data_IF_022332927021
#
_entry.id   IF_022332927021
#
_cell.length_a   1.000
_cell.length_b   1.000
_cell.length_c   1.000
_cell.angle_alpha   90.00
_cell.angle_beta   90.00
_cell.angle_gamma   90.00
#
_symmetry.space_group_name_H-M   'P 1'
#
loop_
_entity.id
_entity.type
_entity.pdbx_description
1 polymer ?
#
# COMPACT_ATOMS: atom_id res chain seq x y z
N UNK A 1 -3.35 -10.62 6.15
CA UNK A 1 -2.84 -9.45 6.16
C UNK A 1 -1.38 -9.36 7.05
N UNK A 2 0.05 -9.54 6.14
CA UNK A 2 1.01 -9.76 7.32
C UNK A 2 1.31 -8.07 7.25
N UNK A 3 1.47 -7.80 8.65
CA UNK A 3 2.00 -6.37 9.12
C UNK A 3 3.21 -6.36 8.81
N UNK A 4 3.61 -5.57 7.93
CA UNK A 4 5.76 -5.58 7.98
C UNK A 4 5.94 -4.44 8.41
N UNK A 5 6.73 -4.77 9.45
CA UNK A 5 7.45 -3.73 9.87
C UNK A 5 9.26 -4.40 10.06
N UNK A 6 10.32 -3.73 9.93
CA UNK A 6 11.37 -3.44 10.01
C UNK A 6 12.14 -3.96 8.76
N UNK A 7 11.69 -5.04 7.76
CA UNK A 7 12.91 -5.51 6.66
C UNK A 7 11.41 -5.95 5.58
N UNK A 8 11.36 -4.69 4.93
CA UNK A 8 10.28 -4.78 3.41
C UNK A 8 9.92 -6.45 2.51
N UNK A 9 11.51 -6.08 2.53
CA UNK A 9 11.99 -7.14 1.57
C UNK A 9 12.05 -8.34 1.47
N UNK A 10 12.84 -8.59 3.04
CA UNK A 10 12.05 -10.02 3.61
C UNK A 10 10.78 -10.46 3.65
N UNK A 11 10.19 -9.82 3.96
CA UNK A 11 8.45 -9.97 4.19
C UNK A 11 8.06 -10.10 2.79
N UNK A 12 8.80 -9.39 1.45
CA UNK A 12 7.84 -9.61 0.14
C UNK A 12 8.46 -10.82 -0.36
N UNK A 13 10.25 -11.31 0.43
CA UNK A 13 10.07 -12.53 -0.33
C UNK A 13 9.69 -13.91 0.42
N UNK A 14 9.51 -13.75 1.56
CA UNK A 14 8.65 -14.29 2.40
C UNK A 14 6.96 -14.71 2.09
N UNK A 15 6.39 -13.60 1.21
CA UNK A 15 5.13 -13.46 0.80
C UNK A 15 5.22 -14.24 -0.19
N UNK A 16 6.25 -14.37 -1.83
CA UNK A 16 5.86 -15.06 -2.71
C UNK A 16 6.51 -16.21 -2.61
N UNK A 17 7.15 -16.69 -1.40
CA UNK A 17 7.53 -18.25 -1.27
C UNK A 17 6.36 -18.82 -0.55
N UNK A 18 5.65 -18.20 -0.16
CA UNK A 18 4.32 -18.70 0.70
C UNK A 18 3.28 -18.78 -0.06
N UNK A 19 3.84 -18.02 -1.24
CA UNK A 19 2.29 -18.12 -2.51
C UNK A 19 0.75 -16.73 -1.68
N UNK A 20 1.31 -16.25 -1.51
CA UNK A 20 0.24 -15.09 -1.49
C UNK A 20 0.15 -14.34 -1.99
N UNK A 21 -1.15 -14.30 -2.22
CA UNK A 21 -1.20 -13.31 -3.93
C UNK A 21 -1.84 -11.59 -3.16
N UNK A 22 -1.58 -11.10 -2.22
CA UNK A 22 -1.74 -9.91 -1.56
C UNK A 22 -0.71 -9.73 -0.35
N UNK A 23 -0.22 -8.45 -0.27
CA UNK A 23 0.85 -7.66 1.35
C UNK A 23 0.32 -6.50 1.22
N UNK A 24 0.02 -5.88 2.56
CA UNK A 24 0.11 -5.11 3.10
C UNK A 24 0.75 -4.12 4.25
N UNK A 25 1.76 -3.33 3.06
CA UNK A 25 2.88 -2.53 3.71
C UNK A 25 2.08 -1.19 4.72
N UNK A 26 2.80 -1.18 5.53
CA UNK A 26 2.41 0.15 6.48
C UNK A 26 2.85 1.57 5.12
N UNK A 27 2.27 2.53 5.69
CA UNK A 27 2.55 3.80 4.70
C UNK A 27 3.89 4.26 4.76
N UNK A 28 4.80 4.31 5.49
CA UNK A 28 5.89 4.56 5.80
C UNK A 28 6.89 3.69 4.80
N UNK A 29 7.10 2.21 4.78
CA UNK A 29 6.94 1.29 3.96
C UNK A 29 6.75 1.39 2.03
N UNK A 30 5.99 1.85 2.07
CA UNK A 30 5.07 1.65 0.57
C UNK A 30 5.59 2.87 0.07
N UNK A 31 6.62 3.32 -0.77
CA UNK A 31 7.15 4.01 -1.57
C UNK A 31 7.05 3.54 -2.98
N UNK A 32 7.17 3.94 -4.36
CA UNK A 32 7.18 4.08 -5.71
C UNK A 32 8.24 2.70 -5.96
N UNK A 33 9.48 2.11 -5.41
CA UNK A 33 10.39 1.51 -5.66
C UNK A 33 9.41 0.16 -5.09
N UNK A 34 9.52 0.08 -3.74
CA UNK A 34 8.92 -1.48 -3.08
C UNK A 34 7.42 -1.84 -4.08
N UNK A 35 6.51 -0.64 -4.14
CA UNK A 35 4.87 -1.22 -4.47
C UNK A 35 5.03 -1.50 -5.76
N UNK A 36 5.78 -0.89 -6.72
CA UNK A 36 6.01 -1.55 -8.21
C UNK A 36 6.60 -2.89 -8.46
N UNK A 37 8.01 -2.97 -7.50
CA UNK A 37 8.66 -4.14 -6.96
C UNK A 37 7.26 -5.60 -6.47
N UNK A 38 6.62 -4.83 -6.09
CA UNK A 38 5.70 -6.22 -5.58
C UNK A 38 4.55 -6.38 -6.42
N UNK A 39 3.90 -5.48 -7.11
CA UNK A 39 2.75 -5.34 -8.11
C UNK A 39 3.94 -6.16 -9.23
N UNK A 40 4.86 -5.88 -10.21
CA UNK A 40 5.46 -6.53 -10.97
C UNK A 40 5.88 -8.16 -10.60
N UNK A 41 5.91 -8.61 -9.30
CA UNK A 41 6.06 -9.79 -8.90
C UNK A 41 4.39 -10.56 -8.45
N UNK A 42 3.62 -9.77 -8.88
CA UNK A 42 2.23 -9.97 -9.05
C UNK A 42 1.20 -10.46 -7.84
N UNK A 43 2.00 -9.26 -6.90
CA UNK A 43 1.07 -9.37 -5.91
C UNK A 43 0.28 -7.90 -5.87
N UNK A 44 -1.12 -8.17 -4.95
CA UNK A 44 -2.01 -7.74 -5.11
C UNK A 44 -1.72 -6.44 -4.01
N UNK A 45 -1.52 -5.04 -3.61
CA UNK A 45 -1.07 -4.19 -2.29
C UNK A 45 -1.81 -3.44 -2.14
N UNK A 46 -2.05 -3.26 -0.97
CA UNK A 46 -3.04 -2.50 -0.24
C UNK A 46 -1.91 -1.68 0.73
N UNK A 47 -2.67 -0.86 1.34
CA UNK A 47 -1.67 -0.29 2.37
C UNK A 47 -2.43 0.09 3.89
N UNK A 48 -1.50 -0.27 4.84
CA UNK A 48 -1.59 -0.04 6.49
C UNK A 48 -2.33 1.37 6.52
N UNK A 49 -3.00 1.35 7.61
CA UNK A 49 -3.91 2.69 8.20
C UNK A 49 -3.45 3.67 7.74
N UNK A 50 -3.78 4.64 7.01
CA UNK A 50 -3.27 5.90 6.95
C UNK A 50 -4.48 6.78 7.17
N UNK A 51 -4.14 7.99 8.25
CA UNK A 51 -5.11 9.05 8.52
C UNK A 51 -4.71 10.39 7.86
N UNK A 52 -3.52 10.65 7.99
CA UNK A 52 -2.72 11.70 7.25
C UNK A 52 -3.73 12.48 5.96
N UNK A 53 -4.25 13.09 5.41
CA UNK A 53 -4.25 13.32 4.48
C UNK A 53 -3.27 14.20 3.27
N UNK A 54 -1.97 14.16 3.51
CA UNK A 54 -0.83 14.50 2.65
C UNK A 54 -0.25 12.64 2.22
N UNK A 55 -0.24 11.93 3.46
CA UNK A 55 0.03 10.34 3.10
C UNK A 55 -1.05 9.59 2.24
N UNK A 56 -2.47 10.07 2.54
CA UNK A 56 -3.31 9.43 1.62
C UNK A 56 -3.03 10.58 0.22
N UNK A 57 -2.82 11.31 0.09
CA UNK A 57 -2.47 12.41 -1.61
C UNK A 57 -1.26 11.39 -2.07
N UNK A 58 -0.03 11.37 -1.10
CA UNK A 58 1.05 10.92 -1.46
C UNK A 58 0.45 8.98 -2.09
N UNK A 59 0.52 8.29 -1.21
CA UNK A 59 0.03 6.67 -1.15
C UNK A 59 -0.89 6.36 -2.38
N UNK A 60 -1.89 7.66 -2.52
CA UNK A 60 -2.75 7.15 -3.65
C UNK A 60 -2.02 7.56 -5.14
N UNK A 61 -0.98 7.96 -4.97
CA UNK A 61 -0.39 7.94 -6.22
C UNK A 61 0.43 6.63 -6.56
N UNK A 62 0.35 5.86 -5.94
CA UNK A 62 0.94 4.49 -6.15
C UNK A 62 -0.01 3.63 -7.12
N UNK A 63 0.46 2.33 -7.84
CA UNK A 63 -0.10 1.34 -8.50
C UNK A 63 -0.52 0.47 -7.14
N UNK A 64 -1.29 0.74 -6.17
CA UNK A 64 -2.17 0.44 -5.14
C UNK A 64 -3.50 -0.17 -5.77
N UNK A 65 -4.18 -1.09 -4.87
CA UNK A 65 -5.31 -1.54 -5.31
C UNK A 65 -6.09 -0.93 -3.95
N UNK A 66 -5.75 -0.92 -2.57
CA UNK A 66 -6.56 0.27 -1.95
C UNK A 66 -5.70 0.98 -0.54
N UNK A 67 -6.09 1.73 0.15
CA UNK A 67 -5.09 1.69 1.91
C UNK A 67 -6.81 1.63 2.81
N UNK A 68 -6.25 1.62 4.08
CA UNK A 68 -6.79 1.65 5.25
C UNK A 68 -7.16 2.85 5.36
N UNK A 69 -8.13 3.28 6.27
CA UNK A 69 -8.15 4.29 7.41
C UNK A 69 -9.63 4.76 7.77
N UNK A 70 -9.56 5.49 8.75
CA UNK A 70 -10.53 5.72 9.40
C UNK A 70 -11.20 6.87 8.94
N UNK A 71 -10.93 7.60 8.15
CA UNK A 71 -11.81 8.71 7.11
C UNK A 71 -12.13 8.16 6.27
N UNK A 72 -12.83 7.34 5.80
CA UNK A 72 -13.23 7.14 4.55
C UNK A 72 -13.49 8.32 3.19
N UNK A 73 -14.05 9.19 3.78
CA UNK A 73 -14.80 10.20 3.18
C UNK A 73 -13.87 11.18 2.96
N UNK A 74 -13.02 11.29 3.47
CA UNK A 74 -11.79 12.08 2.99
C UNK A 74 -10.93 11.67 1.97
N UNK A 75 -10.65 10.12 2.23
CA UNK A 75 -9.67 9.89 0.79
C UNK A 75 -10.78 9.53 -0.03
N UNK A 76 -11.88 9.24 -0.13
CA UNK A 76 -13.03 9.44 -1.22
C UNK A 76 -12.43 10.51 -1.44
N UNK A 77 -12.68 11.89 -0.91
CA UNK A 77 -12.86 13.20 -1.34
C UNK A 77 -11.11 13.49 -2.07
N UNK A 78 -9.71 13.11 -1.69
CA UNK A 78 -9.10 13.19 -2.05
C UNK A 78 -8.65 12.31 -3.39
N UNK A 79 -8.97 11.51 -3.24
CA UNK A 79 -8.92 10.18 -4.68
C UNK A 79 -9.75 10.87 -6.05
N UNK A 80 -10.62 11.46 -5.79
CA UNK A 80 -11.33 12.42 -6.81
C UNK A 80 -10.83 13.28 -7.02
N UNK A 81 -10.76 14.06 -6.32
CA UNK A 81 -9.68 15.45 -6.59
C UNK A 81 -8.52 15.20 -7.20
N UNK A 82 -8.10 13.92 -7.24
CA UNK A 82 -6.93 13.41 -8.00
C UNK A 82 -7.14 13.29 -9.80
N UNK A 83 -8.88 13.33 -10.00
CA UNK A 83 -8.92 12.58 -11.13
C UNK A 83 -9.00 11.18 -11.30
N UNK A 84 -9.14 10.19 -10.08
CA UNK A 84 -9.01 8.74 -10.08
C UNK A 84 -10.12 8.47 -9.72
#
# INVERSE_FOLDING_TARGET
NLLFGRDRYANLRLALESGFDMINPEHYDADEEFVSLAVESGLTVTVGRTNDPDEIRRVARLPIWGLHTDLPALAVRIVRGMGR
#
